data_IF_336780468051
#
_entry.id   IF_336780468051
#
_cell.length_a   1.000
_cell.length_b   1.000
_cell.length_c   1.000
_cell.angle_alpha   90.00
_cell.angle_beta   90.00
_cell.angle_gamma   90.00
#
_symmetry.space_group_name_H-M   'P 1'
#
loop_
_entity.id
_entity.type
_entity.pdbx_description
1 polymer ?
#
# COMPACT_ATOMS: atom_id res chain seq x y z
N UNK A 1 -8.79 -3.28 4.84
CA UNK A 1 -10.82 -1.93 4.84
C UNK A 1 -10.26 -1.63 6.09
N UNK A 2 -9.87 -0.05 6.22
CA UNK A 2 -9.59 0.70 7.29
C UNK A 2 -11.23 0.51 7.93
N UNK A 3 -11.36 -0.36 8.97
CA UNK A 3 -13.00 0.29 9.19
C UNK A 3 -13.29 1.03 10.05
N UNK A 4 -14.22 1.70 9.65
CA UNK A 4 -14.25 3.36 10.44
C UNK A 4 -15.29 2.83 11.80
N UNK A 5 -15.22 2.12 12.15
CA UNK A 5 -15.01 1.63 13.44
C UNK A 5 -15.12 -0.16 13.96
N UNK A 6 -14.19 -0.91 14.42
CA UNK A 6 -13.16 -1.92 14.62
C UNK A 6 -14.26 -2.58 15.42
N UNK A 7 -14.98 -3.85 14.91
CA UNK A 7 -15.85 -4.36 15.15
C UNK A 7 -14.92 -5.64 15.92
N UNK A 8 -15.99 -5.98 17.50
CA UNK A 8 -15.00 -6.90 18.09
C UNK A 8 -15.13 -8.45 17.42
N UNK A 9 -15.69 -8.78 16.20
CA UNK A 9 -15.82 -10.06 16.06
C UNK A 9 -14.19 -10.33 15.46
N UNK A 10 -13.79 -9.00 15.08
CA UNK A 10 -12.24 -9.00 14.38
C UNK A 10 -11.05 -8.92 15.10
N UNK A 11 -11.67 -7.66 16.37
CA UNK A 11 -10.75 -7.12 16.89
C UNK A 11 -10.46 -7.10 18.37
N UNK A 12 -12.04 -7.97 18.97
CA UNK A 12 -11.56 -8.57 19.94
C UNK A 12 -12.66 -9.96 20.30
N UNK A 13 -12.45 -10.90 19.47
CA UNK A 13 -13.31 -11.96 19.39
C UNK A 13 -13.62 -13.19 20.52
N UNK A 14 -12.45 -13.15 22.06
CA UNK A 14 -13.17 -13.49 22.81
C UNK A 14 -13.41 -12.89 24.09
N UNK A 15 -14.10 -11.58 23.83
CA UNK A 15 -14.61 -10.78 24.83
C UNK A 15 -14.08 -9.22 24.66
N UNK A 16 -14.72 -8.28 25.12
CA UNK A 16 -14.78 -6.99 25.20
C UNK A 16 -14.82 -6.02 27.01
N UNK A 17 -14.43 -7.20 27.85
CA UNK A 17 -14.34 -6.79 29.08
C UNK A 17 -12.78 -6.61 29.38
N UNK A 18 -12.76 -5.54 30.49
CA UNK A 18 -11.24 -5.36 30.60
C UNK A 18 -10.23 -6.48 31.08
N UNK A 19 -10.43 -7.43 31.24
CA UNK A 19 -10.08 -8.80 31.55
C UNK A 19 -9.43 -9.58 30.10
N UNK A 20 -10.01 -9.26 28.95
CA UNK A 20 -10.03 -9.60 27.84
C UNK A 20 -9.39 -8.55 27.32
N UNK A 21 -9.37 -7.27 27.03
CA UNK A 21 -8.92 -6.69 25.95
C UNK A 21 -7.14 -5.91 26.54
N UNK A 22 -6.92 -4.98 26.09
CA UNK A 22 -5.42 -4.54 25.96
C UNK A 22 -5.20 -3.55 27.44
N UNK A 23 -4.39 -3.73 28.54
CA UNK A 23 -3.70 -3.44 29.75
C UNK A 23 -3.50 -5.24 30.34
N UNK A 24 -4.33 -6.39 30.01
CA UNK A 24 -4.31 -7.49 30.64
C UNK A 24 -4.04 -8.47 29.49
N UNK A 25 -4.49 -8.20 28.22
CA UNK A 25 -4.76 -9.33 27.09
C UNK A 25 -4.12 -8.22 25.80
N UNK A 26 -3.83 -8.85 24.30
CA UNK A 26 -3.52 -8.14 22.79
C UNK A 26 -5.03 -7.76 22.35
N UNK A 27 -6.20 -7.56 22.54
CA UNK A 27 -6.92 -7.46 22.03
C UNK A 27 -7.57 -5.65 22.37
N UNK A 28 -8.08 -5.48 21.29
CA UNK A 28 -8.67 -4.09 21.33
C UNK A 28 -9.57 -3.34 22.34
N UNK A 29 -9.35 -2.61 23.20
CA UNK A 29 -10.30 -2.12 24.21
C UNK A 29 -11.75 -1.24 23.63
N UNK A 30 -12.46 -1.12 24.57
CA UNK A 30 -13.86 -0.80 24.14
C UNK A 30 -13.68 0.63 22.86
N UNK A 31 -13.00 1.81 24.11
CA UNK A 31 -12.34 3.08 23.44
C UNK A 31 -11.27 3.23 22.30
N UNK A 32 -11.04 1.72 21.75
CA UNK A 32 -9.75 1.68 20.76
C UNK A 32 -10.46 2.13 19.24
N UNK A 33 -9.40 3.31 19.03
CA UNK A 33 -10.17 3.58 17.38
C UNK A 33 -9.27 3.51 16.68
N UNK A 34 -9.19 2.56 15.27
CA UNK A 34 -8.40 2.45 14.60
C UNK A 34 -7.93 4.09 13.47
N UNK A 35 -7.01 4.35 13.38
CA UNK A 35 -6.45 5.17 12.59
C UNK A 35 -6.25 5.24 10.94
N UNK A 36 -6.15 5.80 10.12
CA UNK A 36 -6.45 5.77 9.14
C UNK A 36 -6.58 6.84 7.93
N UNK A 37 -5.57 6.57 6.64
CA UNK A 37 -6.07 7.39 5.55
C UNK A 37 -6.91 7.22 4.91
N UNK A 38 -8.33 8.14 4.71
CA UNK A 38 -8.80 8.26 3.53
C UNK A 38 -9.03 8.47 2.33
N UNK A 39 -7.52 8.72 2.21
CA UNK A 39 -6.76 9.23 0.79
C UNK A 39 -6.92 7.86 -0.04
N UNK A 40 -6.93 8.51 -1.59
CA UNK A 40 -7.73 6.75 -2.09
C UNK A 40 -6.29 6.53 -2.80
N UNK A 41 -5.23 7.25 -2.91
CA UNK A 41 -4.10 6.74 -4.13
C UNK A 41 -2.67 6.59 -3.45
N UNK A 42 -1.73 7.58 -3.51
CA UNK A 42 -0.51 7.45 -3.46
C UNK A 42 0.15 8.64 -3.77
N UNK A 43 1.34 8.66 -3.20
CA UNK A 43 2.09 9.95 -2.56
C UNK A 43 1.13 11.21 -2.38
N UNK A 44 2.08 12.36 -3.00
CA UNK A 44 1.42 13.79 -2.35
C UNK A 44 0.11 13.93 -3.04
N UNK A 45 -0.54 14.35 -2.32
CA UNK A 45 -2.34 14.66 -3.40
C UNK A 45 -2.23 15.94 -4.46
N UNK A 46 -1.17 16.88 -3.89
CA UNK A 46 -0.98 17.89 -4.48
C UNK A 46 0.10 18.25 -5.98
N UNK A 47 1.28 17.53 -5.42
CA UNK A 47 2.28 16.76 -6.63
C UNK A 47 2.59 15.72 -7.31
N UNK A 48 1.07 15.26 -7.69
CA UNK A 48 1.41 13.76 -8.61
C UNK A 48 2.01 13.73 -9.70
N UNK A 49 3.20 12.93 -9.34
CA UNK A 49 3.92 12.43 -10.37
C UNK A 49 5.45 13.50 -10.66
N UNK A 50 5.63 14.32 -9.86
CA UNK A 50 6.44 14.98 -9.59
C UNK A 50 6.66 15.14 -8.36
N UNK A 51 8.45 15.28 -7.59
CA UNK A 51 8.56 15.29 -6.04
C UNK A 51 8.21 16.53 -5.24
N UNK A 52 7.67 16.35 -4.44
CA UNK A 52 7.15 17.33 -3.78
C UNK A 52 7.99 18.87 -3.32
N UNK A 53 8.83 19.31 -4.08
CA UNK A 53 9.82 20.18 -3.30
C UNK A 53 9.22 21.75 -3.54
N UNK A 54 10.13 22.72 -2.46
CA UNK A 54 9.25 23.78 -2.34
C UNK A 54 8.97 24.75 -3.55
N UNK A 55 9.46 24.76 -4.51
CA UNK A 55 9.13 25.54 -5.89
C UNK A 55 8.36 24.45 -6.80
N UNK A 56 8.34 23.44 -6.87
CA UNK A 56 7.10 22.10 -7.41
C UNK A 56 5.42 23.09 -7.62
N UNK A 57 4.96 22.82 -9.00
CA UNK A 57 3.78 23.09 -8.77
C UNK A 57 2.71 22.47 -8.30
N UNK A 58 1.62 23.20 -7.23
CA UNK A 58 1.20 22.14 -6.44
C UNK A 58 -0.87 22.57 -7.40
N UNK A 59 -1.01 21.52 -7.33
CA UNK A 59 -2.82 21.26 -7.60
C UNK A 59 -3.66 22.22 -6.54
N UNK A 60 -4.91 23.18 -6.40
CA UNK A 60 -5.23 23.33 -5.67
C UNK A 60 -5.73 22.13 -4.77
N UNK A 61 -5.97 22.15 -3.34
CA UNK A 61 -6.88 21.28 -2.67
C UNK A 61 -8.54 21.01 -3.30
N UNK A 62 -9.07 21.64 -3.58
CA UNK A 62 -10.57 21.71 -3.93
C UNK A 62 -10.45 20.66 -5.03
N UNK A 63 -9.66 21.08 -6.25
CA UNK A 63 -9.33 20.24 -7.29
C UNK A 63 -8.94 18.87 -7.19
N UNK A 64 -8.34 18.31 -5.97
CA UNK A 64 -7.69 17.15 -5.90
C UNK A 64 -9.01 15.89 -5.49
N UNK A 65 -8.55 15.26 -7.18
CA UNK A 65 -10.06 14.14 -6.81
C UNK A 65 -9.54 13.02 -6.13
N UNK A 66 -8.63 13.23 -5.24
CA UNK A 66 -8.45 11.48 -4.33
C UNK A 66 -8.52 11.82 -2.90
N UNK A 67 -8.91 12.91 -2.66
CA UNK A 67 -9.28 13.67 -1.52
C UNK A 67 -11.04 12.93 -1.21
N UNK A 68 -10.79 12.88 0.36
CA UNK A 68 -12.55 12.52 0.11
C UNK A 68 -13.43 14.10 0.45
N UNK A 69 -14.79 13.95 0.30
CA UNK A 69 -15.54 15.25 -0.37
C UNK A 69 -16.58 14.77 0.66
N UNK A 70 -16.66 13.95 1.71
CA UNK A 70 -17.37 13.72 2.56
C UNK A 70 -16.52 13.38 4.00
N UNK A 71 -17.41 14.11 5.14
CA UNK A 71 -16.27 13.76 6.50
C UNK A 71 -16.39 12.39 6.56
N UNK A 72 -15.12 11.97 7.39
CA UNK A 72 -14.74 10.58 7.56
C UNK A 72 -14.41 10.57 9.28
N UNK A 73 -14.57 9.91 10.06
CA UNK A 73 -14.36 10.58 11.25
C UNK A 73 -14.59 8.56 11.71
N UNK A 74 -13.21 7.78 12.38
CA UNK A 74 -13.20 6.45 13.34
C UNK A 74 -13.38 6.73 14.74
N UNK A 75 -14.57 5.53 14.94
CA UNK A 75 -15.30 6.10 16.63
C UNK A 75 -14.34 4.07 16.72
N UNK A 76 -14.80 4.30 18.34
CA UNK A 76 -14.64 2.77 19.06
C UNK A 76 -15.60 2.07 19.23
N UNK A 77 -15.59 1.11 19.23
CA UNK A 77 -16.75 0.47 19.22
C UNK A 77 -17.56 0.19 20.14
N UNK A 78 -16.97 1.05 21.47
CA UNK A 78 -18.31 1.29 22.11
C UNK A 78 -19.14 2.05 22.02
N UNK A 79 -18.64 3.87 21.37
CA UNK A 79 -19.05 4.13 20.70
C UNK A 79 -20.21 3.95 19.07
N UNK A 80 -19.81 3.18 18.54
CA UNK A 80 -20.69 2.43 17.49
C UNK A 80 -21.55 1.30 17.90
N UNK A 81 -21.47 1.09 19.40
CA UNK A 81 -22.76 0.16 19.81
C UNK A 81 -23.58 0.75 19.94
N UNK A 82 -23.58 2.03 20.81
CA UNK A 82 -24.66 3.53 21.03
C UNK A 82 -25.38 3.69 19.81
N UNK A 83 -24.47 3.68 18.58
CA UNK A 83 -25.19 3.76 17.58
C UNK A 83 -25.90 2.97 16.24
N UNK A 84 -25.53 1.84 16.62
CA UNK A 84 -26.10 0.45 16.29
C UNK A 84 -27.38 0.54 16.99
N UNK A 85 -27.35 0.46 18.46
CA UNK A 85 -28.55 0.19 19.24
C UNK A 85 -29.85 1.76 18.59
N UNK A 86 -29.74 2.56 17.73
CA UNK A 86 -30.50 3.32 17.05
C UNK A 86 -31.07 3.03 16.25
N UNK A 87 -30.78 2.54 15.33
CA UNK A 87 -31.07 1.45 14.01
C UNK A 87 -32.38 0.76 14.00
N UNK A 88 -33.21 1.20 13.07
CA UNK A 88 -34.80 0.57 13.76
C UNK A 88 -35.21 -0.22 12.49
N UNK A 89 -34.79 -0.03 10.97
CA UNK A 89 -35.00 -0.93 10.44
C UNK A 89 -35.31 -2.65 10.79
N UNK A 90 -34.96 -3.43 9.01
CA UNK A 90 -34.96 -4.60 9.50
C UNK A 90 -33.75 -4.93 9.26
N UNK A 91 -33.71 -6.38 10.61
CA UNK A 91 -32.39 -6.99 11.11
C UNK A 91 -31.35 -7.27 9.69
N UNK A 92 -30.14 -7.13 10.06
CA UNK A 92 -29.13 -7.66 8.68
C UNK A 92 -29.05 -8.97 8.54
N UNK A 93 -28.52 -9.40 7.17
CA UNK A 93 -28.45 -11.03 6.91
C UNK A 93 -27.27 -11.20 7.81
N UNK A 94 -27.66 -12.47 8.20
CA UNK A 94 -26.43 -13.20 9.67
C UNK A 94 -24.65 -12.98 9.07
N UNK A 95 -24.50 -12.39 7.84
CA UNK A 95 -23.16 -12.23 7.28
C UNK A 95 -22.52 -11.00 7.84
N UNK A 96 -23.49 -10.17 7.93
CA UNK A 96 -23.54 -8.35 8.29
C UNK A 96 -23.08 -8.39 9.60
N UNK A 97 -23.67 -9.62 10.40
CA UNK A 97 -24.00 -9.66 11.84
C UNK A 97 -22.19 -9.66 12.19
N UNK A 98 -21.76 -8.56 13.22
CA UNK A 98 -20.29 -8.44 14.57
C UNK A 98 -20.93 -9.12 15.47
N UNK A 99 -19.85 -8.70 16.78
CA UNK A 99 -19.52 -9.17 18.08
C UNK A 99 -19.68 -8.50 18.88
N UNK A 100 -20.50 -7.26 18.28
CA UNK A 100 -21.44 -6.27 19.76
C UNK A 100 -22.43 -7.39 20.25
N UNK A 101 -22.25 -7.21 22.06
CA UNK A 101 -22.97 -8.74 22.50
C UNK A 101 -24.84 -7.82 22.97
N UNK A 102 -24.47 -6.36 22.79
CA UNK A 102 -26.17 -5.67 23.41
C UNK A 102 -26.80 -5.12 22.21
N UNK A 103 -26.32 -5.38 20.81
CA UNK A 103 -26.83 -4.75 19.56
C UNK A 103 -27.59 -5.94 18.75
N UNK A 104 -28.84 -5.84 18.49
CA UNK A 104 -29.35 -6.23 17.14
C UNK A 104 -29.16 -5.78 15.77
N UNK A 105 -27.95 -5.97 15.10
CA UNK A 105 -27.35 -5.39 13.83
C UNK A 105 -28.87 -4.88 12.87
N UNK A 106 -28.82 -4.05 12.65
CA UNK A 106 -30.51 -3.84 11.84
C UNK A 106 -29.88 -2.36 10.60
N UNK A 107 -30.73 -2.25 9.59
CA UNK A 107 -30.62 -1.61 8.62
C UNK A 107 -31.20 0.03 8.93
N UNK A 108 -30.27 1.13 8.74
CA UNK A 108 -31.07 2.33 9.08
C UNK A 108 -31.65 2.93 9.85
N UNK A 109 -32.00 4.15 10.10
CA UNK A 109 -32.85 4.80 11.22
C UNK A 109 -32.33 6.69 11.11
N UNK A 110 -32.87 7.36 12.12
CA UNK A 110 -31.94 8.71 12.50
C UNK A 110 -30.76 8.67 13.26
N UNK A 111 -30.15 9.18 13.49
CA UNK A 111 -28.79 9.06 13.97
C UNK A 111 -29.23 10.50 14.67
N UNK A 112 -28.33 10.31 16.13
CA UNK A 112 -28.31 11.31 17.00
C UNK A 112 -27.08 11.60 18.19
N UNK A 113 -26.30 12.47 18.41
CA UNK A 113 -24.74 12.36 17.98
C UNK A 113 -24.21 12.10 19.41
N UNK A 114 -22.54 12.00 19.06
CA UNK A 114 -21.81 11.82 20.33
C UNK A 114 -20.22 11.82 19.81
N UNK A 115 -19.39 12.00 20.59
CA UNK A 115 -18.04 12.59 20.53
C UNK A 115 -16.94 12.27 20.98
N UNK A 116 -15.62 12.62 21.13
CA UNK A 116 -14.45 12.37 20.74
C UNK A 116 -13.10 11.87 21.91
N UNK A 117 -12.13 11.00 21.25
CA UNK A 117 -10.95 11.11 22.07
C UNK A 117 -9.85 10.70 20.88
N UNK A 118 -8.50 10.89 21.00
CA UNK A 118 -7.43 10.21 20.64
C UNK A 118 -6.23 9.84 21.52
N UNK A 119 -5.52 9.19 20.96
CA UNK A 119 -3.86 8.57 21.31
C UNK A 119 -3.05 7.73 20.71
N UNK A 120 -1.93 7.00 21.04
CA UNK A 120 -0.09 7.14 20.74
C UNK A 120 -0.17 5.54 20.45
N UNK A 121 0.54 5.55 19.01
CA UNK A 121 1.02 4.35 18.35
C UNK A 121 2.19 3.93 18.24
N UNK A 122 2.05 2.71 19.07
CA UNK A 122 3.18 2.29 19.21
C UNK A 122 3.70 0.79 18.54
N UNK A 123 2.49 0.38 17.77
CA UNK A 123 2.75 -1.13 17.21
C UNK A 123 3.19 -0.56 15.66
N UNK A 124 2.56 0.47 15.24
CA UNK A 124 2.86 1.15 13.64
C UNK A 124 2.87 2.43 13.78
N UNK A 125 3.87 2.98 13.34
CA UNK A 125 5.36 2.08 12.56
C UNK A 125 6.23 1.90 13.32
N UNK A 126 6.19 1.80 15.04
CA UNK A 126 7.67 1.81 15.69
C UNK A 126 8.66 0.87 15.81
N UNK A 127 7.98 -0.50 15.83
CA UNK A 127 8.19 -1.74 16.18
C UNK A 127 8.96 -2.35 14.75
N UNK A 128 8.18 -1.87 13.63
CA UNK A 128 9.37 -2.33 12.89
C UNK A 128 10.89 -0.97 12.54
N UNK A 129 10.84 0.56 12.70
CA UNK A 129 11.71 1.45 12.76
C UNK A 129 12.91 0.50 13.66
N UNK A 130 12.48 -0.06 14.81
CA UNK A 130 13.30 -0.71 15.74
C UNK A 130 14.16 -1.74 15.39
N UNK A 131 13.36 -2.09 14.41
CA UNK A 131 14.28 -3.54 13.67
C UNK A 131 14.97 -2.96 12.44
N UNK A 132 14.82 -1.72 11.60
CA UNK A 132 15.91 -1.44 11.16
C UNK A 132 17.17 -0.76 11.63
N UNK A 133 17.09 -0.20 12.80
CA UNK A 133 17.42 0.78 13.68
C UNK A 133 18.93 -0.40 14.15
N UNK A 134 17.86 -1.43 14.40
CA UNK A 134 19.39 -3.05 14.79
C UNK A 134 20.02 -3.81 13.93
N UNK A 135 19.40 -3.26 12.43
CA UNK A 135 20.35 -4.19 11.40
C UNK A 135 21.02 -2.95 11.08
N UNK A 136 20.60 -1.57 10.99
CA UNK A 136 21.81 -0.42 11.00
C UNK A 136 23.35 -0.30 11.86
N UNK A 137 22.71 -0.97 13.00
CA UNK A 137 23.60 -1.05 14.10
C UNK A 137 24.75 -2.47 13.47
N UNK A 138 23.81 -3.32 13.55
CA UNK A 138 24.52 -4.32 13.33
C UNK A 138 25.87 -4.34 12.04
N UNK A 139 24.60 -3.59 10.81
CA UNK A 139 25.79 -3.79 9.50
C UNK A 139 27.04 -2.55 9.69
N UNK A 140 26.46 -1.64 10.49
CA UNK A 140 27.56 -0.44 10.83
C UNK A 140 28.63 -1.08 12.04
N UNK A 141 28.46 -1.86 12.57
CA UNK A 141 29.55 -2.66 13.45
C UNK A 141 30.51 -3.92 12.42
N UNK A 142 29.59 -3.94 11.55
CA UNK A 142 30.66 -5.10 10.62
C UNK A 142 31.62 -4.16 9.78
N UNK A 143 30.57 -2.75 9.80
CA UNK A 143 31.54 -2.03 8.58
C UNK A 143 32.80 -1.24 9.27
N UNK A 144 32.62 -0.93 10.52
CA UNK A 144 34.08 -1.01 11.29
C UNK A 144 34.71 -1.63 11.55
N UNK A 145 34.42 -3.21 11.29
CA UNK A 145 35.42 -4.15 11.42
C UNK A 145 36.14 -4.31 10.17
N UNK A 146 35.33 -3.67 8.99
CA UNK A 146 36.50 -3.91 7.49
C UNK A 146 35.41 -4.74 7.16
N UNK A 147 34.25 -4.77 6.95
CA UNK A 147 33.38 -5.39 6.64
C UNK A 147 33.05 -4.38 5.45
N UNK A 148 32.94 -4.57 4.03
CA UNK A 148 32.98 -3.46 2.91
C UNK A 148 31.48 -4.33 1.76
N UNK A 149 30.33 -4.11 1.63
CA UNK A 149 28.99 -4.63 1.08
C UNK A 149 29.78 -4.62 -0.66
N UNK A 150 29.86 -5.44 -1.59
CA UNK A 150 29.94 -4.76 -2.79
C UNK A 150 29.02 -4.53 -3.66
N UNK A 151 27.59 -3.63 -2.77
CA UNK A 151 26.97 -2.69 -3.46
C UNK A 151 26.36 -1.88 -2.54
N UNK A 152 26.44 -1.04 -2.88
CA UNK A 152 26.02 0.54 -1.75
C UNK A 152 24.80 -0.08 -1.23
N UNK A 153 24.21 -0.19 -0.05
CA UNK A 153 23.53 -0.34 1.06
C UNK A 153 22.92 0.96 1.26
N UNK A 154 21.61 1.69 1.11
CA UNK A 154 21.00 2.66 1.95
C UNK A 154 19.67 1.96 2.47
N UNK A 155 19.93 2.88 3.95
CA UNK A 155 18.61 2.87 4.97
C UNK A 155 17.84 4.17 4.63
N UNK A 156 16.55 3.54 4.51
CA UNK A 156 15.36 5.19 4.50
C UNK A 156 14.27 4.73 5.68
N UNK A 157 14.12 6.20 6.45
CA UNK A 157 12.98 6.02 7.19
C UNK A 157 12.22 6.81 6.78
N UNK A 158 11.45 6.50 6.04
CA UNK A 158 10.37 7.24 5.06
C UNK A 158 9.32 7.50 6.08
N UNK A 159 9.14 9.28 6.40
CA UNK A 159 7.99 9.73 6.48
C UNK A 159 6.75 10.11 5.67
N UNK A 160 5.56 10.12 6.52
CA UNK A 160 4.35 10.73 6.09
C UNK A 160 3.93 9.12 5.43
N UNK A 161 4.49 7.78 5.96
CA UNK A 161 3.95 6.34 5.28
C UNK A 161 2.20 6.09 5.68
N UNK A 162 1.35 6.66 6.70
CA UNK A 162 0.37 6.44 7.54
C UNK A 162 -0.64 7.55 6.43
N UNK A 163 0.23 8.36 5.82
CA UNK A 163 -0.12 9.32 4.49
C UNK A 163 -0.11 8.95 3.33
N UNK A 164 -0.29 7.76 2.96
CA UNK A 164 -0.49 6.57 1.94
C UNK A 164 1.41 6.57 1.51
N UNK A 165 2.07 5.90 1.97
CA UNK A 165 3.18 5.87 1.40
C UNK A 165 4.29 7.40 1.01
N UNK A 166 3.94 8.56 0.91
CA UNK A 166 4.18 10.11 0.65
C UNK A 166 5.53 9.89 0.65
N UNK A 167 6.36 9.73 1.81
CA UNK A 167 8.14 10.36 1.48
C UNK A 167 8.48 8.85 0.59
N UNK A 168 8.10 7.73 0.45
CA UNK A 168 8.91 6.65 0.35
C UNK A 168 8.29 6.78 -1.96
N UNK A 169 7.60 7.49 -2.06
CA UNK A 169 7.21 7.59 -3.49
C UNK A 169 7.55 9.05 -3.88
N UNK A 170 7.98 9.64 -3.44
CA UNK A 170 8.19 11.30 -3.73
C UNK A 170 10.02 10.81 -3.53
N UNK A 171 10.70 9.78 -2.95
CA UNK A 171 11.68 9.65 -2.72
C UNK A 171 12.13 8.83 -4.33
N UNK A 172 10.92 7.87 -4.69
CA UNK A 172 11.24 6.89 -6.04
C UNK A 172 11.57 7.79 -7.10
N UNK A 173 10.55 8.95 -6.81
CA UNK A 173 10.49 10.05 -8.16
C UNK A 173 11.60 10.56 -8.15
N UNK A 174 12.32 11.07 -7.44
CA UNK A 174 13.33 12.04 -7.20
C UNK A 174 14.30 10.96 -7.65
N UNK A 175 14.64 9.79 -7.18
CA UNK A 175 15.62 9.05 -7.43
C UNK A 175 15.78 8.03 -8.65
N UNK A 176 14.69 8.17 -9.64
CA UNK A 176 14.60 7.67 -10.93
C UNK A 176 15.67 8.11 -11.78
N UNK A 177 16.23 9.49 -11.57
CA UNK A 177 17.18 10.14 -12.16
C UNK A 177 18.58 9.37 -11.67
N UNK A 178 18.88 8.91 -10.38
CA UNK A 178 20.23 9.04 -9.52
C UNK A 178 20.26 6.85 -10.65
N UNK A 179 19.19 6.06 -10.77
CA UNK A 179 19.42 5.26 -11.34
C UNK A 179 19.80 4.85 -12.95
N UNK A 180 19.66 5.77 -13.28
CA UNK A 180 20.01 5.91 -15.06
C UNK A 180 21.18 6.42 -14.94
N UNK A 181 22.02 7.29 -13.60
CA UNK A 181 23.63 7.67 -13.33
C UNK A 181 24.58 6.65 -12.99
N UNK A 182 24.01 5.69 -12.62
CA UNK A 182 24.73 4.23 -12.07
C UNK A 182 25.65 3.23 -12.39
N UNK A 183 25.63 4.04 -14.29
CA UNK A 183 26.15 3.16 -15.39
C UNK A 183 27.15 2.66 -15.28
N UNK A 184 28.36 3.23 -14.89
CA UNK A 184 30.20 3.19 -15.28
C UNK A 184 30.79 2.47 -13.67
N UNK A 185 30.96 1.64 -13.47
CA UNK A 185 31.83 0.82 -12.78
C UNK A 185 32.40 -0.46 -13.18
N UNK A 186 34.11 -0.31 -13.55
CA UNK A 186 34.63 -1.53 -13.36
C UNK A 186 35.45 -2.10 -12.52
N UNK A 187 35.49 -3.35 -11.66
CA UNK A 187 36.94 -3.98 -12.04
C UNK A 187 36.84 -5.34 -12.34
N UNK A 188 37.19 -5.38 -13.55
CA UNK A 188 38.53 -6.45 -14.34
C UNK A 188 37.40 -6.81 -15.82
N UNK A 189 36.63 -7.47 -16.12
CA UNK A 189 35.46 -7.28 -16.95
C UNK A 189 34.24 -7.11 -16.58
N UNK A 190 33.75 -6.77 -16.17
CA UNK A 190 32.39 -6.63 -15.48
C UNK A 190 31.40 -5.54 -16.27
N UNK A 191 31.87 -5.43 -16.95
CA UNK A 191 31.31 -4.70 -18.47
C UNK A 191 30.35 -6.08 -18.47
N UNK A 192 30.34 -6.98 -18.64
CA UNK A 192 29.99 -8.11 -18.77
C UNK A 192 28.59 -8.43 -18.10
N UNK A 193 29.50 -8.62 -16.98
CA UNK A 193 28.63 -8.80 -15.64
C UNK A 193 28.01 -7.67 -15.18
N UNK A 194 28.23 -6.27 -15.75
CA UNK A 194 27.21 -5.30 -15.34
C UNK A 194 26.57 -5.39 -16.37
N UNK A 195 25.93 -5.43 -17.56
CA UNK A 195 25.24 -5.95 -19.05
C UNK A 195 23.98 -6.85 -18.49
N UNK A 196 24.74 -8.27 -17.61
CA UNK A 196 23.76 -9.07 -17.07
C UNK A 196 23.09 -8.79 -16.07
N UNK A 197 23.72 -7.58 -15.16
CA UNK A 197 22.74 -7.28 -13.52
C UNK A 197 21.82 -6.52 -14.59
N UNK A 198 22.39 -5.64 -15.40
CA UNK A 198 21.41 -4.38 -15.87
C UNK A 198 20.13 -5.37 -16.47
N UNK A 199 20.25 -6.50 -17.34
CA UNK A 199 19.10 -6.64 -17.50
C UNK A 199 18.19 -7.63 -16.38
N UNK A 200 18.94 -7.95 -15.42
CA UNK A 200 18.10 -8.59 -14.33
C UNK A 200 17.46 -7.25 -13.61
N UNK A 201 17.99 -6.13 -13.35
CA UNK A 201 17.52 -5.11 -12.56
C UNK A 201 16.12 -4.69 -13.53
N UNK A 202 16.73 -4.66 -14.57
CA UNK A 202 15.36 -3.90 -15.86
C UNK A 202 14.20 -4.88 -16.10
N UNK A 203 14.49 -6.11 -15.48
CA UNK A 203 13.17 -6.99 -15.77
C UNK A 203 12.01 -6.85 -15.25
N UNK A 204 12.23 -6.06 -13.58
CA UNK A 204 11.07 -5.74 -12.79
C UNK A 204 10.72 -4.39 -13.80
N UNK A 205 11.09 -3.40 -14.42
CA UNK A 205 11.09 -2.26 -14.88
C UNK A 205 10.21 -2.60 -16.23
N UNK A 206 10.56 -3.87 -16.87
CA UNK A 206 10.34 -3.87 -18.22
C UNK A 206 8.50 -4.42 -18.22
N UNK A 207 8.01 -4.79 -16.77
CA UNK A 207 6.61 -4.51 -16.65
C UNK A 207 5.65 -3.52 -16.29
N UNK A 208 6.30 -2.03 -16.04
CA UNK A 208 5.62 -0.84 -15.62
C UNK A 208 5.24 -0.51 -17.21
N UNK A 209 3.93 -0.44 -17.14
CA UNK A 209 3.13 0.49 -18.63
C UNK A 209 2.98 1.78 -17.87
N UNK A 210 3.86 2.94 -18.71
CA UNK A 210 4.04 4.21 -18.26
C UNK A 210 2.63 4.77 -18.28
N UNK A 211 1.54 4.41 -18.90
CA UNK A 211 0.14 5.28 -19.36
C UNK A 211 -0.35 4.05 -18.36
N UNK A 212 -0.13 3.69 -17.02
CA UNK A 212 -1.28 3.19 -16.59
C UNK A 212 -2.01 1.73 -16.79
N UNK A 213 -2.54 0.78 -16.14
CA UNK A 213 -3.61 0.20 -16.67
C UNK A 213 -5.01 0.72 -16.59
N UNK A 214 -5.34 1.21 -17.48
CA UNK A 214 -6.56 2.00 -17.65
C UNK A 214 -8.01 2.12 -16.13
N UNK A 215 -7.28 1.93 -15.10
CA UNK A 215 -8.19 2.32 -13.74
C UNK A 215 -7.77 4.09 -13.93
N UNK A 216 -8.97 4.13 -12.81
CA UNK A 216 -9.27 5.84 -12.61
C UNK A 216 -8.15 6.39 -12.05
N UNK A 217 -7.20 5.38 -11.39
CA UNK A 217 -5.39 5.54 -10.86
C UNK A 217 -4.55 5.53 -11.72
N UNK A 218 -3.86 6.50 -12.35
CA UNK A 218 -2.44 6.59 -12.69
C UNK A 218 -1.34 5.70 -12.22
N UNK A 219 -1.53 5.22 -10.83
CA UNK A 219 0.44 5.13 -10.30
C UNK A 219 0.54 4.16 -10.27
N UNK A 220 -0.81 2.71 -10.66
CA UNK A 220 -0.29 1.24 -10.93
C UNK A 220 -0.31 0.74 -11.89
N UNK A 221 1.15 1.10 -12.15
CA UNK A 221 1.95 1.06 -13.68
C UNK A 221 2.23 -0.66 -13.89
N UNK A 222 2.41 -1.56 -12.98
CA UNK A 222 2.94 -2.80 -12.73
C UNK A 222 1.96 -3.81 -13.67
N UNK A 223 2.10 -4.51 -14.94
CA UNK A 223 0.66 -5.08 -15.70
C UNK A 223 0.88 -6.40 -14.71
N UNK A 224 1.76 -6.94 -14.48
CA UNK A 224 1.28 -8.07 -13.88
C UNK A 224 0.88 -7.80 -12.15
N UNK A 225 1.29 -7.08 -11.28
CA UNK A 225 0.36 -6.95 -9.99
C UNK A 225 0.11 -5.26 -9.58
N UNK A 226 -0.76 -5.39 -8.88
CA UNK A 226 -1.26 -4.19 -8.58
C UNK A 226 -2.52 -4.64 -7.28
N UNK A 227 -2.86 -3.43 -6.68
CA UNK A 227 -3.98 -4.10 -5.49
C UNK A 227 -5.34 -4.36 -6.24
N UNK A 228 -5.81 -5.69 -5.54
CA UNK A 228 -7.29 -5.63 -6.14
C UNK A 228 -8.25 -4.14 -6.44
N UNK A 229 -9.15 -4.31 -7.42
CA UNK A 229 -10.47 -3.03 -7.19
C UNK A 229 -10.90 -3.33 -6.04
N UNK A 230 -11.22 -2.42 -5.28
CA UNK A 230 -12.09 -1.88 -3.94
C UNK A 230 -11.41 -2.69 -2.89
N UNK A 231 -9.95 -3.50 -2.84
CA UNK A 231 -9.69 -3.78 -1.91
C UNK A 231 -8.31 -3.58 -1.45
N UNK A 232 -7.25 -2.23 -0.66
CA UNK A 232 -6.14 -2.37 -0.99
C UNK A 232 -4.97 -3.36 -0.55
N UNK A 233 -5.32 -4.22 0.45
CA UNK A 233 -5.22 -5.22 1.18
C UNK A 233 -4.35 -6.72 0.34
N UNK A 234 -5.17 -6.08 -0.88
CA UNK A 234 -5.21 -7.62 -1.67
C UNK A 234 -4.36 -7.28 -2.96
N UNK A 235 -3.26 -8.16 -3.50
CA UNK A 235 -2.68 -7.98 -4.43
C UNK A 235 -3.62 -9.12 -5.75
N UNK A 236 -3.87 -8.92 -6.48
CA UNK A 236 -4.19 -9.09 -8.01
C UNK A 236 -2.94 -9.35 -9.18
N UNK A 237 -3.92 -10.44 -9.90
CA UNK A 237 -2.48 -10.59 -11.07
C UNK A 237 -3.38 -10.02 -12.17
N UNK A 238 -2.77 -9.48 -13.01
CA UNK A 238 -3.18 -9.06 -14.21
C UNK A 238 -3.84 -7.95 -13.89
N UNK A 239 -4.08 -7.13 -13.62
CA UNK A 239 -5.12 -5.98 -12.67
C UNK A 239 -6.01 -6.10 -13.57
N UNK A 240 -5.57 -5.09 -14.95
CA UNK A 240 -6.88 -4.98 -15.74
C UNK A 240 -7.22 -5.80 -16.64
N UNK A 241 -7.09 -7.03 -16.84
CA UNK A 241 -7.65 -8.65 -17.28
C UNK A 241 -8.72 -8.70 -16.40
N UNK A 242 -8.00 -8.91 -14.57
CA UNK A 242 -9.13 -9.40 -13.76
C UNK A 242 -10.37 -8.06 -13.15
N UNK A 243 -9.84 -6.85 -14.07
CA UNK A 243 -11.13 -6.08 -13.75
C UNK A 243 -12.38 -6.39 -14.75
N UNK A 244 -12.16 -6.59 -15.52
CA UNK A 244 -12.73 -6.47 -17.19
C UNK A 244 -13.91 -8.07 -17.07
N UNK A 245 -12.98 -8.85 -16.30
CA UNK A 245 -13.43 -10.11 -16.31
C UNK A 245 -14.51 -10.18 -15.07
N UNK A 246 -14.19 -9.23 -13.68
CA UNK A 246 -15.19 -8.87 -12.50
C UNK A 246 -16.29 -7.83 -12.74
N UNK A 247 -16.52 -7.18 -14.03
CA UNK A 247 -17.49 -6.38 -14.68
C UNK A 247 -18.11 -6.70 -15.75
N UNK A 248 -18.11 -8.51 -15.87
CA UNK A 248 -18.51 -8.88 -16.82
C UNK A 248 -18.78 -8.32 -18.53
N UNK A 249 -17.82 -7.56 -18.77
CA UNK A 249 -18.11 -6.62 -20.15
C UNK A 249 -17.08 -7.82 -21.01
N UNK A 250 -17.43 -8.51 -21.95
CA UNK A 250 -16.69 -9.18 -22.73
C UNK A 250 -16.10 -8.25 -23.99
N UNK A 251 -16.91 -7.30 -24.37
CA UNK A 251 -16.61 -5.95 -25.39
C UNK A 251 -15.03 -5.44 -25.10
N UNK A 252 -14.47 -4.84 -23.78
CA UNK A 252 -13.54 -4.92 -23.41
C UNK A 252 -11.97 -5.85 -23.60
N UNK A 253 -12.25 -6.87 -22.99
CA UNK A 253 -11.36 -7.90 -22.64
C UNK A 253 -10.56 -7.34 -23.76
N UNK A 254 -10.57 -7.23 -24.91
CA UNK A 254 -9.50 -7.59 -25.96
C UNK A 254 -8.24 -6.92 -25.89
N UNK A 255 -8.48 -5.29 -25.21
CA UNK A 255 -7.20 -4.57 -25.14
C UNK A 255 -6.72 -4.53 -24.30
N UNK A 256 -6.90 -4.81 -22.65
CA UNK A 256 -6.21 -5.40 -21.39
C UNK A 256 -4.98 -6.67 -22.23
N UNK A 257 -5.48 -7.90 -22.49
CA UNK A 257 -5.32 -8.77 -22.95
C UNK A 257 -3.93 -8.54 -24.12
N UNK A 258 -4.65 -7.64 -25.08
CA UNK A 258 -3.51 -7.27 -25.80
C UNK A 258 -2.02 -6.94 -25.24
N UNK A 259 -2.61 -5.56 -24.48
CA UNK A 259 -1.47 -5.04 -23.23
C UNK A 259 -0.69 -5.66 -23.10
N UNK A 260 -1.23 -6.91 -21.84
CA UNK A 260 -0.68 -8.18 -21.26
C UNK A 260 0.23 -8.36 -21.71
N UNK A 261 -0.09 -9.37 -22.90
CA UNK A 261 0.49 -9.62 -24.04
C UNK A 261 1.72 -9.29 -24.90
N UNK A 262 1.48 -8.12 -24.80
CA UNK A 262 2.77 -6.72 -25.78
C UNK A 262 3.74 -7.01 -24.66
N UNK A 263 3.50 -6.72 -23.17
CA UNK A 263 4.89 -6.23 -22.57
C UNK A 263 5.39 -7.55 -22.43
N UNK A 264 4.99 -8.57 -22.02
CA UNK A 264 5.37 -9.99 -21.92
C UNK A 264 5.97 -10.18 -23.03
N UNK A 265 5.76 -10.39 -24.44
CA UNK A 265 6.71 -10.63 -25.51
C UNK A 265 7.97 -9.04 -25.32
N UNK A 266 7.78 -8.44 -25.30
CA UNK A 266 8.73 -7.45 -25.26
C UNK A 266 9.68 -7.99 -23.89
N UNK A 267 9.13 -8.41 -22.97
CA UNK A 267 10.84 -9.02 -21.84
C UNK A 267 10.90 -10.06 -22.21
N UNK A 268 10.12 -10.86 -22.86
CA UNK A 268 10.99 -12.35 -23.74
C UNK A 268 12.18 -11.65 -24.56
N UNK A 269 12.15 -10.55 -25.23
CA UNK A 269 13.28 -9.84 -25.65
C UNK A 269 14.24 -9.55 -24.92
N UNK A 270 14.33 -8.70 -23.85
CA UNK A 270 15.22 -8.77 -23.08
C UNK A 270 15.92 -9.51 -22.48
N UNK A 271 15.18 -10.70 -22.23
CA UNK A 271 15.69 -11.72 -21.55
C UNK A 271 16.35 -12.68 -22.57
N UNK A 272 16.56 -12.90 -24.18
CA UNK A 272 16.96 -13.49 -24.99
C UNK A 272 18.68 -13.36 -25.11
N UNK A 273 18.92 -12.97 -24.75
CA UNK A 273 20.57 -12.56 -24.60
C UNK A 273 21.18 -13.14 -23.29
N UNK A 274 20.41 -13.06 -22.29
CA UNK A 274 20.80 -14.05 -20.95
C UNK A 274 20.48 -15.55 -21.29
N UNK A 275 19.37 -16.14 -21.82
CA UNK A 275 19.52 -17.64 -22.09
C UNK A 275 20.61 -17.95 -22.77
N UNK A 276 21.25 -17.13 -23.97
CA UNK A 276 22.35 -17.92 -24.73
C UNK A 276 23.44 -17.74 -24.10
N UNK A 277 23.86 -16.98 -22.87
CA UNK A 277 24.53 -17.33 -22.99
C UNK A 277 25.06 -18.34 -21.35
N UNK A 278 23.59 -18.99 -20.65
CA UNK A 278 23.33 -20.29 -19.96
C UNK A 278 23.52 -21.17 -20.50
N UNK A 279 23.22 -21.20 -21.78
CA UNK A 279 23.39 -22.31 -23.07
C UNK A 279 24.88 -22.13 -23.06
N UNK A 280 25.64 -21.36 -22.86
CA UNK A 280 27.18 -21.84 -23.76
C UNK A 280 28.13 -21.90 -22.79
N UNK A 281 27.79 -22.49 -21.23
CA UNK A 281 28.19 -23.67 -20.30
C UNK A 281 28.54 -24.43 -20.67
#
# INVERSE_FOLDING_TARGET
MDDTYNDPANYAPFGTTADQVYDQKWYMPPSGVQRGSAFTSNGDSLTRIYPSRDYMYRVAEDSASFLPKIPVQPIGYSEAEILLQYLQEDEVDAQWRGGLRNVTYRYGGELRDASDAWNLGSVDPTSGTATMLEVTRVLGQMYKNGFRPQRSSMFCSWGAEEYELTGSVEYVEAAQDFVTRSKSMDSKNLYKIRVYNDQVLQLERAFLNPLGQGRDYTDFKHIIYALAKGNPYAATGCPAVSDVIASGNSTEITNPIAVATYFVHGILSVLKEVHNFFSSY
#
